data_IF_845162947032
#
_entry.id   IF_845162947032
#
_cell.length_a   1.000
_cell.length_b   1.000
_cell.length_c   1.000
_cell.angle_alpha   90.00
_cell.angle_beta   90.00
_cell.angle_gamma   90.00
#
_symmetry.space_group_name_H-M   'P 1'
#
loop_
_entity.id
_entity.type
_entity.pdbx_description
1 polymer ?
#
# COMPACT_ATOMS: atom_id res chain seq x y z
N UNK A 1 -19.86 31.78 14.44
CA UNK A 1 -20.75 32.33 13.05
C UNK A 1 -22.14 32.27 13.31
N UNK A 2 -22.55 33.06 12.30
CA UNK A 2 -23.96 33.57 11.90
C UNK A 2 -24.80 32.61 11.99
N UNK A 3 -25.59 31.63 12.95
CA UNK A 3 -26.21 30.00 12.76
C UNK A 3 -27.36 30.26 12.20
N UNK A 4 -27.83 31.93 12.13
CA UNK A 4 -29.13 31.60 11.40
C UNK A 4 -29.20 32.66 9.89
N UNK A 5 -27.81 32.35 9.45
CA UNK A 5 -27.79 33.28 8.32
C UNK A 5 -28.16 31.85 7.07
N UNK A 6 -28.88 32.40 6.23
CA UNK A 6 -29.49 31.08 4.97
C UNK A 6 -28.91 30.99 4.33
N UNK A 7 -28.66 32.53 3.38
CA UNK A 7 -28.45 32.66 1.96
C UNK A 7 -27.58 34.12 2.08
N UNK A 8 -26.42 34.29 1.12
CA UNK A 8 -25.73 35.43 1.06
C UNK A 8 -25.42 35.80 -0.85
N UNK A 9 -25.32 36.86 -0.72
CA UNK A 9 -25.35 37.00 -2.37
C UNK A 9 -23.95 37.65 -2.19
N UNK A 10 -22.92 37.57 -2.56
CA UNK A 10 -21.68 38.20 -2.96
C UNK A 10 -21.36 38.84 -3.91
N UNK A 11 -20.56 40.48 -3.74
CA UNK A 11 -20.87 41.41 -4.71
C UNK A 11 -19.84 40.80 -5.89
N UNK A 12 -19.91 41.36 -7.07
CA UNK A 12 -19.73 40.91 -8.50
C UNK A 12 -18.21 41.23 -7.87
N UNK A 13 -17.74 42.21 -7.10
CA UNK A 13 -16.32 42.94 -6.90
C UNK A 13 -15.35 42.38 -6.37
N UNK A 14 -16.31 41.23 -5.45
CA UNK A 14 -15.34 40.57 -4.38
C UNK A 14 -14.69 39.51 -5.16
N UNK A 15 -13.06 39.50 -4.19
CA UNK A 15 -12.22 38.96 -5.06
C UNK A 15 -11.52 37.99 -4.23
N UNK A 16 -11.94 37.97 -2.96
CA UNK A 16 -11.41 37.01 -1.94
C UNK A 16 -12.68 36.69 -0.47
N UNK A 17 -12.59 35.48 0.02
CA UNK A 17 -13.19 34.56 0.57
C UNK A 17 -11.83 34.79 1.59
N UNK A 18 -12.13 35.74 3.39
CA UNK A 18 -11.08 35.33 4.23
C UNK A 18 -10.98 34.24 4.81
N UNK A 19 -10.00 33.99 6.24
CA UNK A 19 -9.85 33.03 7.14
C UNK A 19 -11.12 33.29 7.70
N UNK A 20 -12.22 32.19 7.75
CA UNK A 20 -13.30 31.85 8.90
C UNK A 20 -14.21 32.93 8.70
N UNK A 21 -14.37 33.44 7.38
CA UNK A 21 -15.24 34.67 7.51
C UNK A 21 -16.99 33.70 7.47
N UNK A 22 -17.22 32.67 7.36
CA UNK A 22 -18.50 31.86 7.43
C UNK A 22 -18.25 30.76 8.24
N UNK A 23 -17.61 30.26 9.27
CA UNK A 23 -16.85 29.43 9.72
C UNK A 23 -18.37 29.23 10.94
N UNK A 24 -18.69 27.98 10.83
CA UNK A 24 -20.35 27.67 11.59
C UNK A 24 -21.42 28.31 11.17
N UNK A 25 -21.65 28.56 10.05
CA UNK A 25 -22.85 29.59 9.45
C UNK A 25 -23.93 28.34 9.12
N UNK A 26 -24.36 27.38 10.41
CA UNK A 26 -24.79 26.07 10.02
C UNK A 26 -26.14 26.53 9.63
N UNK A 27 -27.13 27.29 9.33
CA UNK A 27 -28.04 27.51 8.38
C UNK A 27 -27.69 28.09 7.22
N UNK A 28 -26.90 28.30 6.42
CA UNK A 28 -26.24 28.59 5.36
C UNK A 28 -26.54 27.58 4.27
N UNK A 29 -27.49 28.21 3.43
CA UNK A 29 -28.31 26.97 2.30
C UNK A 29 -27.16 27.10 1.07
N UNK A 30 -27.28 27.86 0.36
CA UNK A 30 -26.36 28.40 -0.49
C UNK A 30 -25.12 30.02 -0.46
N UNK A 31 -24.55 29.87 -1.09
CA UNK A 31 -23.35 30.96 -1.57
C UNK A 31 -23.54 31.36 -3.23
N UNK A 32 -24.03 32.32 -3.82
CA UNK A 32 -22.88 32.34 -5.29
C UNK A 32 -22.15 33.35 -4.83
N UNK A 33 -20.42 32.79 -5.28
CA UNK A 33 -19.27 32.91 -5.10
C UNK A 33 -18.74 34.24 -5.78
N UNK A 34 -19.31 34.27 -7.16
CA UNK A 34 -19.11 35.56 -8.44
C UNK A 34 -17.85 34.88 -8.66
N UNK A 35 -17.29 35.78 -8.78
CA UNK A 35 -15.89 36.35 -9.25
C UNK A 35 -14.49 35.63 -8.70
N UNK A 36 -14.38 35.16 -7.22
CA UNK A 36 -13.61 35.20 -6.44
C UNK A 36 -12.47 34.62 -6.79
N UNK A 37 -11.58 34.77 -6.49
CA UNK A 37 -10.07 34.17 -6.64
C UNK A 37 -9.21 33.35 -5.91
N UNK A 38 -9.79 33.09 -4.61
CA UNK A 38 -9.22 32.58 -3.32
C UNK A 38 -10.50 32.85 -2.31
N UNK A 39 -10.01 31.25 -1.66
CA UNK A 39 -11.12 31.00 -0.12
C UNK A 39 -10.57 30.65 0.98
N UNK A 40 -10.31 31.28 2.02
CA UNK A 40 -9.26 30.96 2.85
C UNK A 40 -9.45 30.36 3.88
N UNK A 41 -8.64 29.57 4.62
CA UNK A 41 -8.60 28.43 5.89
C UNK A 41 -9.95 29.07 6.42
N UNK A 42 -10.78 27.50 6.84
CA UNK A 42 -11.82 27.47 7.44
C UNK A 42 -13.03 27.90 7.12
N UNK A 43 -12.68 28.60 6.02
CA UNK A 43 -13.90 30.39 5.47
C UNK A 43 -15.32 29.70 5.73
N UNK A 44 -15.83 28.20 5.29
CA UNK A 44 -17.17 27.76 5.44
C UNK A 44 -17.37 26.42 6.28
N UNK A 45 -16.09 26.41 7.41
CA UNK A 45 -16.13 24.98 7.69
C UNK A 45 -17.42 24.61 8.65
N UNK A 46 -17.97 23.56 8.99
CA UNK A 46 -19.16 23.61 9.97
C UNK A 46 -20.17 24.22 9.36
N UNK A 47 -20.71 24.62 7.64
CA UNK A 47 -21.90 25.24 7.19
C UNK A 47 -22.49 23.76 6.99
N UNK A 48 -23.29 23.40 8.07
CA UNK A 48 -23.84 22.08 7.81
C UNK A 48 -25.15 21.58 6.96
N UNK A 49 -25.64 22.90 6.65
CA UNK A 49 -26.97 23.10 6.21
C UNK A 49 -26.78 23.70 4.44
N UNK A 50 -25.43 23.77 3.77
CA UNK A 50 -24.83 23.93 2.52
C UNK A 50 -25.10 22.81 1.81
N UNK A 51 -25.90 22.52 0.57
CA UNK A 51 -26.12 21.87 0.26
C UNK A 51 -25.60 21.69 -1.31
N UNK A 52 -24.89 22.72 -1.93
CA UNK A 52 -24.36 22.88 -3.23
C UNK A 52 -23.28 24.35 -3.27
N UNK A 53 -21.97 24.21 -3.90
CA UNK A 53 -21.10 24.91 -4.53
C UNK A 53 -20.74 24.94 -5.76
N UNK A 54 -20.60 26.01 -6.39
CA UNK A 54 -20.07 26.48 -7.67
C UNK A 54 -18.98 27.45 -7.76
N UNK A 55 -17.55 26.34 -7.57
CA UNK A 55 -16.40 27.15 -8.21
C UNK A 55 -16.11 28.11 -9.57
N UNK A 56 -15.94 29.78 -9.33
CA UNK A 56 -15.43 30.18 -10.86
C UNK A 56 -14.22 29.44 -11.52
N UNK A 57 -14.40 29.90 -12.62
CA UNK A 57 -13.10 29.64 -13.23
C UNK A 57 -11.92 30.22 -12.91
N UNK A 58 -11.95 31.48 -12.31
CA UNK A 58 -10.44 32.37 -11.91
C UNK A 58 -10.20 31.95 -10.80
N UNK A 59 -10.71 30.94 -9.79
CA UNK A 59 -10.55 30.09 -8.52
C UNK A 59 -8.70 29.85 -8.81
N UNK A 60 -8.23 30.33 -7.65
CA UNK A 60 -6.82 29.51 -7.74
C UNK A 60 -6.46 28.52 -6.82
N UNK A 61 -7.56 29.00 -5.90
CA UNK A 61 -7.04 28.31 -4.14
C UNK A 61 -8.56 27.90 -3.06
N UNK A 62 -7.86 26.61 -2.72
CA UNK A 62 -8.81 26.47 -2.03
C UNK A 62 -8.18 26.12 -0.58
N UNK A 63 -8.41 27.10 0.57
CA UNK A 63 -7.72 26.87 1.87
C UNK A 63 -8.16 25.82 2.63
N UNK A 64 -7.14 25.46 3.73
CA UNK A 64 -7.82 24.28 4.58
C UNK A 64 -8.63 24.42 5.43
N UNK A 65 -9.25 22.96 5.82
CA UNK A 65 -10.59 23.33 6.25
C UNK A 65 -11.78 24.01 5.83
N UNK A 66 -11.69 24.28 4.21
CA UNK A 66 -12.40 25.49 3.87
C UNK A 66 -13.87 25.03 4.32
N UNK A 67 -14.10 24.10 4.02
CA UNK A 67 -15.90 23.27 3.52
C UNK A 67 -15.97 22.32 4.41
N UNK A 68 -14.97 21.63 5.45
CA UNK A 68 -14.62 20.38 6.30
C UNK A 68 -16.12 20.30 6.91
N UNK A 69 -16.79 19.21 7.51
CA UNK A 69 -17.60 19.49 8.16
C UNK A 69 -19.49 19.89 7.28
N UNK A 70 -19.02 20.42 6.08
CA UNK A 70 -20.21 20.30 5.44
C UNK A 70 -21.42 18.93 5.05
N UNK A 71 -22.20 18.91 5.69
CA UNK A 71 -22.34 17.53 5.68
C UNK A 71 -23.46 17.05 4.79
N UNK A 72 -24.25 18.18 4.68
CA UNK A 72 -25.17 18.31 3.69
C UNK A 72 -24.86 18.70 2.16
N UNK A 73 -23.50 19.18 1.96
CA UNK A 73 -23.20 19.09 0.70
C UNK A 73 -23.04 17.99 -0.32
N UNK A 74 -24.18 17.74 -1.44
CA UNK A 74 -24.12 16.66 -1.94
C UNK A 74 -24.01 17.05 -3.15
N UNK A 75 -23.20 18.42 -4.09
CA UNK A 75 -22.46 18.53 -5.23
C UNK A 75 -21.50 19.76 -5.12
N UNK A 76 -20.58 19.90 -6.11
CA UNK A 76 -19.57 20.61 -5.95
C UNK A 76 -19.63 20.43 -7.09
N UNK A 77 -19.53 21.89 -7.92
CA UNK A 77 -19.54 21.88 -9.67
C UNK A 77 -18.14 23.03 -9.59
N UNK A 78 -17.00 22.86 -10.71
CA UNK A 78 -15.91 23.54 -11.23
C UNK A 78 -16.34 24.04 -12.21
N UNK A 79 -16.89 25.28 -12.48
CA UNK A 79 -16.94 25.92 -13.75
C UNK A 79 -15.79 25.85 -15.07
N UNK A 80 -16.20 25.50 -16.39
CA UNK A 80 -14.96 25.32 -17.04
C UNK A 80 -14.82 26.69 -17.81
N UNK A 81 -13.33 26.64 -18.10
CA UNK A 81 -12.58 27.76 -18.61
C UNK A 81 -13.36 27.52 -19.88
N UNK A 82 -13.84 29.17 -20.50
CA UNK A 82 -13.82 29.66 -21.82
C UNK A 82 -12.87 29.83 -22.45
N UNK A 83 -12.02 28.79 -23.10
CA UNK A 83 -11.07 28.96 -24.05
C UNK A 83 -10.88 30.59 -24.89
N UNK A 84 -11.08 31.26 -24.47
CA UNK A 84 -10.46 32.41 -25.25
C UNK A 84 -9.11 32.36 -26.20
N UNK A 85 -8.47 31.75 -27.35
CA UNK A 85 -8.02 31.62 -27.75
C UNK A 85 -6.58 32.89 -28.02
N UNK A 86 -6.53 33.33 -26.60
CA UNK A 86 -5.55 34.37 -26.27
C UNK A 86 -4.85 33.60 -25.26
N UNK A 87 -4.67 32.95 -24.06
CA UNK A 87 -4.09 32.63 -22.83
C UNK A 87 -4.21 31.25 -23.03
N UNK A 88 -2.82 30.55 -23.73
CA UNK A 88 -2.19 29.15 -23.13
C UNK A 88 -1.99 28.75 -21.99
N UNK A 89 -2.12 29.20 -20.97
CA UNK A 89 -1.61 29.20 -19.47
C UNK A 89 -2.96 28.96 -18.51
N UNK A 90 -3.75 27.89 -18.24
CA UNK A 90 -4.53 27.39 -17.33
C UNK A 90 -4.03 27.70 -16.01
N UNK A 91 -4.70 28.50 -15.32
CA UNK A 91 -4.15 29.43 -14.04
C UNK A 91 -4.35 28.15 -13.11
N UNK A 92 -2.84 27.37 -12.82
CA UNK A 92 -2.93 26.17 -11.42
C UNK A 92 -4.12 26.85 -10.32
N UNK A 93 -4.45 25.41 -9.87
CA UNK A 93 -5.43 25.50 -8.78
C UNK A 93 -5.14 24.59 -8.00
N UNK A 94 -4.85 25.24 -6.39
CA UNK A 94 -4.77 23.97 -5.00
C UNK A 94 -5.81 23.74 -4.81
N UNK A 95 -6.45 23.00 -3.70
CA UNK A 95 -6.99 22.30 -3.12
C UNK A 95 -6.37 21.78 -1.25
N UNK A 96 -6.91 22.89 -0.39
CA UNK A 96 -6.02 22.88 0.82
C UNK A 96 -6.06 21.05 1.46
N UNK A 97 -5.55 21.27 2.52
CA UNK A 97 -6.08 20.36 3.38
C UNK A 97 -6.96 20.28 4.43
N UNK A 98 -7.74 18.74 3.91
CA UNK A 98 -9.44 18.92 4.76
C UNK A 98 -9.83 19.22 4.15
N UNK A 99 -9.34 20.12 3.28
CA UNK A 99 -10.71 20.92 2.78
C UNK A 99 -12.04 20.83 2.33
N UNK A 100 -12.86 19.61 2.13
CA UNK A 100 -14.53 18.90 2.20
C UNK A 100 -14.28 17.70 3.11
N UNK A 101 -13.24 17.37 4.20
CA UNK A 101 -13.39 16.58 4.85
C UNK A 101 -14.67 16.30 5.76
N UNK A 102 -15.13 15.14 5.77
CA UNK A 102 -16.64 15.40 6.35
C UNK A 102 -17.74 15.33 5.69
N UNK A 103 -17.60 15.71 4.31
CA UNK A 103 -18.75 16.41 3.50
C UNK A 103 -19.38 14.64 3.10
N UNK A 104 -20.17 14.25 3.88
CA UNK A 104 -20.79 12.82 3.73
C UNK A 104 -21.96 12.46 3.03
N UNK A 105 -22.27 13.81 1.79
CA UNK A 105 -23.05 13.78 1.14
C UNK A 105 -22.91 14.03 -0.09
N UNK A 106 -21.37 14.31 -0.42
CA UNK A 106 -21.10 14.47 -1.81
C UNK A 106 -20.95 12.63 -2.38
N UNK A 107 -21.46 12.80 -3.97
CA UNK A 107 -21.59 11.27 -4.54
C UNK A 107 -21.17 11.34 -5.49
N UNK A 108 -20.64 12.24 -6.12
CA UNK A 108 -19.55 12.50 -7.25
C UNK A 108 -18.58 13.34 -7.53
N UNK A 109 -17.53 13.36 -7.51
CA UNK A 109 -17.08 14.64 -7.89
C UNK A 109 -15.68 14.57 -9.17
N UNK A 110 -15.72 15.50 -10.19
CA UNK A 110 -15.00 15.69 -10.83
C UNK A 110 -14.47 16.99 -10.39
N UNK A 111 -12.52 16.34 -10.95
CA UNK A 111 -11.58 17.32 -10.43
C UNK A 111 -11.20 17.90 -11.63
N UNK A 112 -10.99 19.24 -12.02
CA UNK A 112 -10.88 20.27 -13.19
C UNK A 112 -9.34 19.49 -13.65
N UNK A 113 -8.59 20.09 -14.79
CA UNK A 113 -7.06 20.12 -15.56
C UNK A 113 -6.62 20.88 -14.60
N UNK A 114 -6.93 22.28 -14.17
CA UNK A 114 -6.47 23.21 -13.37
C UNK A 114 -6.03 22.65 -11.88
N UNK A 115 -6.22 22.02 -11.27
CA UNK A 115 -6.05 21.57 -10.12
C UNK A 115 -4.80 20.69 -10.31
N UNK A 116 -3.40 21.13 -9.71
CA UNK A 116 -2.44 20.82 -9.41
C UNK A 116 -2.03 19.84 -8.63
N UNK A 117 -2.43 20.24 -7.38
CA UNK A 117 -2.53 19.37 -5.82
C UNK A 117 -3.89 19.05 -5.47
N UNK A 118 -3.43 18.35 -4.57
CA UNK A 118 -5.11 17.74 -3.96
C UNK A 118 -4.26 17.78 -2.06
N UNK A 119 -4.88 17.78 -1.21
CA UNK A 119 -4.21 18.38 0.31
C UNK A 119 -4.52 17.19 0.71
N UNK A 120 -3.39 16.90 1.91
CA UNK A 120 -4.05 15.93 2.94
C UNK A 120 -5.66 15.66 3.29
N UNK A 121 -6.32 14.69 3.49
CA UNK A 121 -7.12 14.62 3.99
C UNK A 121 -8.70 15.57 3.18
N UNK A 122 -7.92 15.60 2.10
CA UNK A 122 -8.88 16.64 0.96
C UNK A 122 -10.41 16.41 1.17
N UNK A 123 -10.57 15.24 0.99
CA UNK A 123 -12.03 14.26 0.55
C UNK A 123 -12.29 12.97 1.97
N UNK A 124 -11.21 13.01 3.01
CA UNK A 124 -11.48 12.33 3.67
C UNK A 124 -13.12 11.81 4.16
N UNK A 125 -13.00 10.83 4.44
CA UNK A 125 -14.92 10.37 5.14
C UNK A 125 -15.53 10.91 4.06
N UNK A 126 -15.59 11.30 3.19
CA UNK A 126 -16.90 11.76 2.08
C UNK A 126 -17.49 10.01 1.59
N UNK A 127 -18.36 10.09 2.98
CA UNK A 127 -18.59 8.17 2.97
C UNK A 127 -19.80 7.99 1.91
N UNK A 128 -20.67 8.81 1.11
CA UNK A 128 -21.20 8.67 0.18
C UNK A 128 -20.57 8.84 -1.54
N UNK A 129 -19.45 9.53 -1.31
CA UNK A 129 -18.92 9.01 -2.56
C UNK A 129 -18.31 7.82 -3.24
N UNK A 130 -19.08 7.75 -4.12
CA UNK A 130 -18.88 6.72 -5.50
C UNK A 130 -18.41 6.64 -6.34
N UNK A 131 -17.92 8.03 -7.25
CA UNK A 131 -16.92 7.86 -7.96
C UNK A 131 -16.10 9.38 -8.08
N UNK A 132 -15.05 9.30 -8.48
CA UNK A 132 -14.23 10.61 -8.58
C UNK A 132 -13.22 10.17 -10.25
N UNK A 133 -13.60 11.75 -10.25
CA UNK A 133 -12.62 11.64 -12.07
C UNK A 133 -11.29 13.09 -12.35
N UNK A 134 -10.41 12.43 -12.31
CA UNK A 134 -9.63 13.39 -12.16
C UNK A 134 -8.86 14.09 -13.51
N UNK A 135 -8.78 15.56 -13.41
CA UNK A 135 -8.40 15.89 -14.91
C UNK A 135 -6.74 15.52 -15.00
N UNK A 136 -6.09 15.82 -16.03
CA UNK A 136 -5.16 15.88 -16.31
C UNK A 136 -3.78 16.52 -16.08
N UNK A 137 -4.06 17.74 -14.83
CA UNK A 137 -3.12 18.85 -14.12
C UNK A 137 -2.44 18.17 -12.86
N UNK A 138 -3.54 17.19 -12.29
CA UNK A 138 -3.19 16.40 -10.72
C UNK A 138 -1.70 16.06 -10.92
N UNK A 139 -0.96 16.44 -10.22
CA UNK A 139 0.43 15.77 -10.09
C UNK A 139 0.69 14.94 -8.54
N UNK A 140 -0.60 15.25 -7.73
CA UNK A 140 0.03 14.91 -6.82
C UNK A 140 -1.62 14.36 -6.14
N UNK A 141 -1.53 13.27 -5.06
CA UNK A 141 -3.09 12.82 -4.26
C UNK A 141 -2.51 13.23 -2.78
N UNK A 142 -3.11 13.75 -1.82
CA UNK A 142 -2.39 13.70 -0.80
C UNK A 142 -2.69 12.53 0.43
N UNK A 143 -1.90 12.65 1.62
CA UNK A 143 -2.18 11.70 2.24
C UNK A 143 -3.52 11.65 2.91
N UNK A 144 -3.96 10.37 2.93
CA UNK A 144 -6.05 10.29 3.45
C UNK A 144 -6.63 10.99 2.60
N UNK A 145 -6.48 11.28 1.29
CA UNK A 145 -7.14 12.86 0.68
C UNK A 145 -8.73 11.62 0.09
N UNK A 146 -8.41 10.39 0.08
CA UNK A 146 -10.30 9.87 0.02
C UNK A 146 -10.07 8.57 0.94
N UNK A 147 -9.36 8.71 1.58
CA UNK A 147 -9.47 7.83 3.08
C UNK A 147 -10.79 7.27 3.60
N UNK A 148 -11.30 6.23 4.11
CA UNK A 148 -12.84 6.22 4.65
C UNK A 148 -14.19 6.54 3.47
N UNK A 149 -13.54 6.35 2.43
CA UNK A 149 -14.70 6.73 1.42
C UNK A 149 -15.36 5.38 1.12
N UNK A 150 -16.30 4.87 1.97
CA UNK A 150 -16.72 3.75 2.30
C UNK A 150 -17.84 3.42 1.06
N UNK A 151 -17.75 3.97 0.06
CA UNK A 151 -18.85 3.73 -1.20
C UNK A 151 -17.89 4.38 -2.49
N UNK A 152 -16.55 4.29 -2.41
CA UNK A 152 -15.92 4.78 -3.33
C UNK A 152 -15.41 3.61 -4.36
N UNK A 153 -16.20 3.16 -5.65
CA UNK A 153 -16.01 2.29 -6.43
C UNK A 153 -15.38 2.76 -7.81
N UNK A 154 -14.83 3.39 -8.03
CA UNK A 154 -14.62 4.39 -8.95
C UNK A 154 -13.47 5.45 -9.06
N UNK A 155 -12.59 5.10 -9.56
CA UNK A 155 -11.86 6.38 -9.95
C UNK A 155 -11.04 6.19 -11.35
N UNK A 156 -10.88 7.86 -12.07
CA UNK A 156 -10.01 7.68 -13.07
C UNK A 156 -9.24 9.01 -12.96
N UNK A 157 -8.19 8.27 -13.14
CA UNK A 157 -6.87 9.26 -12.76
C UNK A 157 -6.70 10.29 -14.66
N UNK A 158 -6.03 11.25 -13.93
CA UNK A 158 -5.84 12.04 -15.01
C UNK A 158 -3.95 11.69 -15.08
N UNK A 159 -3.67 12.03 -16.43
CA UNK A 159 -2.62 11.46 -17.30
C UNK A 159 -0.92 12.24 -16.35
N UNK A 160 -0.88 13.26 -15.66
CA UNK A 160 0.33 14.08 -15.29
C UNK A 160 0.49 13.12 -13.85
N UNK A 161 -0.41 12.21 -13.07
CA UNK A 161 -0.18 11.91 -11.76
C UNK A 161 0.87 11.07 -11.37
N UNK A 162 1.75 11.71 -10.49
CA UNK A 162 3.37 11.33 -10.37
C UNK A 162 3.14 10.25 -8.84
N UNK A 163 2.67 11.14 -7.76
CA UNK A 163 2.68 10.21 -6.48
C UNK A 163 1.16 9.99 -5.55
N UNK A 164 0.63 9.30 -5.57
CA UNK A 164 -0.35 8.84 -4.44
C UNK A 164 0.27 8.48 -3.33
N UNK A 165 -0.44 9.30 -2.23
CA UNK A 165 0.01 9.86 -0.44
C UNK A 165 -0.10 8.48 0.08
N UNK A 166 0.21 8.29 1.50
CA UNK A 166 0.10 7.64 2.50
C UNK A 166 -1.63 7.85 2.45
N UNK A 167 -2.13 6.04 2.53
CA UNK A 167 -3.41 6.07 2.94
C UNK A 167 -4.56 6.53 2.12
N UNK A 168 -4.09 7.59 0.89
CA UNK A 168 -4.99 8.06 -0.07
C UNK A 168 -6.19 7.44 -0.30
N UNK A 169 -6.10 6.26 -0.72
CA UNK A 169 -7.49 5.66 -0.80
C UNK A 169 -7.80 4.53 0.41
N UNK A 170 -7.35 4.51 1.60
CA UNK A 170 -7.82 3.29 2.38
C UNK A 170 -9.05 3.02 2.54
N UNK A 171 -9.63 2.16 3.01
CA UNK A 171 -11.06 1.65 3.56
C UNK A 171 -12.04 2.13 2.40
N UNK A 172 -11.40 2.29 0.85
CA UNK A 172 -12.69 2.48 -0.30
C UNK A 172 -13.14 1.06 -0.91
N UNK A 173 -13.84 0.94 -1.76
CA UNK A 173 -14.75 0.23 -1.96
C UNK A 173 -13.79 -0.38 -3.89
N UNK A 174 -12.92 0.38 -4.11
CA UNK A 174 -12.05 0.47 -5.19
C UNK A 174 -11.88 -1.45 -5.80
N UNK A 175 -12.21 -2.16 -6.78
CA UNK A 175 -12.76 -3.34 -7.32
C UNK A 175 -10.99 -3.68 -8.06
N UNK A 176 -10.86 -2.16 -8.98
CA UNK A 176 -9.69 -2.42 -9.59
C UNK A 176 -8.76 -1.27 -9.26
N UNK A 177 -7.31 -1.37 -10.14
CA UNK A 177 -6.38 -0.53 -9.91
C UNK A 177 -5.60 -0.44 -11.17
N UNK A 178 -5.58 0.60 -11.99
CA UNK A 178 -4.77 1.20 -13.47
C UNK A 178 -4.52 2.32 -13.19
N UNK A 179 -3.07 2.29 -13.22
CA UNK A 179 -2.29 3.36 -12.90
C UNK A 179 -1.79 4.10 -14.49
N UNK A 180 -1.90 5.93 -14.31
CA UNK A 180 -1.38 6.31 -15.68
C UNK A 180 -0.01 6.01 -15.43
N UNK A 181 0.57 6.33 -16.44
CA UNK A 181 1.99 5.81 -17.16
C UNK A 181 3.34 6.82 -15.88
N UNK A 182 2.97 7.76 -15.73
CA UNK A 182 3.31 8.69 -15.31
C UNK A 182 3.55 8.56 -13.77
N UNK A 183 2.96 7.44 -13.13
CA UNK A 183 2.74 7.73 -11.81
C UNK A 183 4.06 6.95 -11.13
N UNK A 184 4.80 7.55 -10.37
CA UNK A 184 6.13 6.97 -9.61
C UNK A 184 6.13 6.14 -8.12
N UNK A 185 5.71 6.69 -7.34
CA UNK A 185 5.05 6.53 -6.19
C UNK A 185 3.77 6.27 -5.36
N UNK A 186 3.58 4.97 -5.39
CA UNK A 186 2.40 4.35 -3.99
C UNK A 186 2.86 4.59 -2.57
N UNK A 187 2.10 5.42 -1.88
CA UNK A 187 2.27 5.49 -0.66
C UNK A 187 2.19 4.58 0.36
N UNK A 188 2.65 4.53 1.38
CA UNK A 188 2.19 3.56 2.46
C UNK A 188 0.76 3.45 2.98
N UNK A 189 0.19 2.30 2.74
CA UNK A 189 -1.39 1.88 3.01
C UNK A 189 -1.92 3.01 2.50
N UNK A 190 -1.53 3.24 1.01
CA UNK A 190 -2.57 4.03 -0.16
C UNK A 190 -3.33 2.87 -0.22
N UNK A 191 -4.34 1.78 -0.60
CA UNK A 191 -5.20 0.72 -0.85
C UNK A 191 -5.45 -0.37 0.39
N UNK A 192 -4.84 0.04 1.35
CA UNK A 192 -5.54 -0.78 2.29
C UNK A 192 -7.09 -0.94 2.36
N UNK A 193 -7.80 -2.21 3.09
CA UNK A 193 -8.68 -2.66 2.84
C UNK A 193 -9.34 -2.12 2.03
N UNK A 194 -8.93 -2.01 0.54
CA UNK A 194 -9.68 -2.17 -0.58
C UNK A 194 -9.56 -3.42 -1.46
N UNK A 195 -10.88 -3.85 -1.84
CA UNK A 195 -11.45 -5.20 -2.32
C UNK A 195 -10.89 -5.25 -3.96
N UNK A 196 -9.79 -4.76 -3.80
CA UNK A 196 -8.79 -5.03 -5.20
C UNK A 196 -8.94 -6.56 -5.63
N UNK A 197 -9.18 -6.91 -6.87
CA UNK A 197 -9.12 -8.06 -7.71
C UNK A 197 -8.57 -7.89 -8.86
N UNK A 198 -7.93 -7.04 -9.39
CA UNK A 198 -7.22 -6.61 -10.32
C UNK A 198 -6.61 -5.38 -10.37
N UNK A 199 -4.65 -5.12 -10.23
CA UNK A 199 -3.66 -4.08 -10.50
C UNK A 199 -2.89 -4.30 -11.92
N UNK A 200 -2.97 -3.01 -12.28
CA UNK A 200 -2.09 -3.31 -13.31
C UNK A 200 -1.30 -1.71 -13.51
N UNK A 201 -0.01 -1.81 -13.28
CA UNK A 201 1.19 -1.27 -13.34
C UNK A 201 1.66 -0.62 -14.27
N UNK A 202 1.60 0.84 -13.99
CA UNK A 202 2.70 1.11 -15.23
C UNK A 202 4.32 0.89 -15.08
N UNK A 203 5.16 1.05 -16.17
CA UNK A 203 6.74 0.53 -16.24
C UNK A 203 7.57 1.79 -15.97
N UNK A 204 6.74 2.99 -15.25
CA UNK A 204 7.62 3.60 -14.49
C UNK A 204 7.37 3.68 -13.30
N UNK A 205 6.56 3.18 -12.60
CA UNK A 205 6.36 3.12 -10.84
C UNK A 205 7.77 2.58 -10.49
N UNK A 206 8.09 3.08 -9.37
CA UNK A 206 8.99 3.02 -8.65
C UNK A 206 9.09 2.89 -7.20
N UNK A 207 8.65 3.11 -6.76
CA UNK A 207 8.05 2.82 -5.18
C UNK A 207 6.29 2.11 -5.19
N UNK A 208 6.40 1.19 -3.82
CA UNK A 208 5.35 0.37 -3.26
C UNK A 208 5.43 0.63 -2.28
N UNK A 209 4.98 1.25 -1.41
CA UNK A 209 5.41 1.74 0.26
C UNK A 209 4.45 0.38 1.08
N UNK A 210 4.88 0.67 2.02
CA UNK A 210 4.61 -0.69 3.39
C UNK A 210 2.70 -0.34 3.41
N UNK A 211 2.75 -1.76 3.52
CA UNK A 211 1.25 -2.09 3.31
C UNK A 211 0.13 -1.58 2.53
N UNK A 212 1.18 -0.98 1.31
CA UNK A 212 0.15 -0.49 -0.10
C UNK A 212 -1.20 -1.50 -0.46
N UNK A 213 -1.12 -2.17 -0.15
CA UNK A 213 -1.89 -3.74 -1.08
C UNK A 213 -2.29 -4.53 -0.22
N UNK A 214 -2.20 -4.27 0.93
CA UNK A 214 -2.42 -5.05 2.60
C UNK A 214 -3.82 -5.85 2.28
N UNK A 215 -3.60 -6.93 1.77
CA UNK A 215 -5.29 -7.72 2.34
C UNK A 215 -5.91 -7.60 0.79
N UNK A 216 -5.49 -7.39 -0.05
CA UNK A 216 -6.35 -7.40 -1.90
C UNK A 216 -6.37 -8.69 -2.29
N UNK A 217 -7.40 -8.58 -2.80
CA UNK A 217 -8.24 -10.11 -3.36
C UNK A 217 -7.77 -10.43 -4.57
N UNK A 218 -6.47 -9.74 -5.05
CA UNK A 218 -6.06 -10.16 -6.95
C UNK A 218 -5.08 -11.84 -6.67
N UNK A 219 -5.56 -11.99 -7.63
CA UNK A 219 -4.89 -13.29 -8.00
C UNK A 219 -3.36 -13.85 -8.50
N UNK A 220 -3.09 -12.72 -9.40
CA UNK A 220 -1.66 -12.53 -10.04
C UNK A 220 -1.51 -11.73 -9.93
N UNK A 221 -0.07 -11.10 -9.74
CA UNK A 221 0.97 -9.59 -9.61
C UNK A 221 2.12 -9.86 -10.86
N UNK A 222 1.95 -8.85 -11.24
CA UNK A 222 3.39 -8.88 -11.96
C UNK A 222 3.78 -7.30 -11.65
N UNK A 223 4.91 -7.20 -11.20
CA UNK A 223 5.55 -6.39 -10.44
C UNK A 223 6.61 -5.65 -11.60
N UNK A 224 6.74 -4.33 -12.35
CA UNK A 224 7.33 -4.20 -13.38
C UNK A 224 9.11 -3.85 -12.71
N UNK A 225 10.14 -3.98 -13.93
CA UNK A 225 11.68 -3.71 -13.73
C UNK A 225 11.96 -2.49 -12.76
N UNK A 226 11.06 -1.60 -13.03
CA UNK A 226 11.25 -0.24 -12.95
C UNK A 226 10.70 -0.02 -11.67
N UNK A 227 10.37 -0.78 -10.52
CA UNK A 227 10.39 -0.86 -8.82
C UNK A 227 11.31 -1.47 -8.63
N UNK A 228 11.87 -0.16 -7.96
CA UNK A 228 13.18 -0.85 -6.79
C UNK A 228 13.13 -0.58 -5.40
N UNK A 229 12.01 -0.46 -5.16
CA UNK A 229 11.35 0.09 -3.48
C UNK A 229 10.20 -0.70 -3.29
N UNK A 230 9.95 -1.33 -2.55
CA UNK A 230 9.07 -2.59 -2.46
C UNK A 230 8.58 -3.26 -0.81
N UNK A 231 7.97 -2.35 -0.05
CA UNK A 231 8.07 -1.79 1.17
C UNK A 231 7.10 -2.98 2.08
N UNK A 232 7.76 -3.23 3.30
CA UNK A 232 7.20 -4.04 4.28
C UNK A 232 5.56 -4.43 4.81
N UNK A 233 5.09 -5.67 4.61
CA UNK A 233 3.96 -6.07 4.51
C UNK A 233 3.06 -5.71 3.05
N UNK A 234 3.57 -4.69 2.12
CA UNK A 234 3.14 -4.54 1.09
C UNK A 234 2.02 -5.15 0.32
N UNK A 235 1.92 -6.89 0.24
CA UNK A 235 1.19 -7.35 -0.46
C UNK A 235 0.53 -8.81 0.66
N UNK A 236 0.84 -8.71 2.03
CA UNK A 236 0.64 -9.82 2.82
C UNK A 236 -0.63 -9.66 3.47
N UNK A 237 -0.97 -11.29 3.43
CA UNK A 237 -2.43 -10.94 3.57
C UNK A 237 -3.49 -11.04 2.40
N UNK A 238 -2.52 -11.53 1.23
CA UNK A 238 -3.14 -11.60 -0.12
C UNK A 238 -4.00 -13.05 -0.34
N UNK A 239 -5.12 -13.18 0.41
CA UNK A 239 -4.96 -15.11 0.73
C UNK A 239 -5.40 -15.50 -0.71
N UNK A 240 -5.66 -14.73 -1.76
CA UNK A 240 -5.75 -15.13 -3.01
C UNK A 240 -5.14 -14.92 -4.16
N UNK A 241 -4.18 -14.50 -4.10
CA UNK A 241 -3.08 -14.58 -4.74
C UNK A 241 -1.88 -15.54 -4.63
N UNK A 242 -2.25 -16.30 -5.96
CA UNK A 242 -1.65 -17.60 -6.41
C UNK A 242 -0.07 -17.22 -6.82
N UNK A 243 0.26 -16.62 -8.10
CA UNK A 243 1.17 -16.32 -8.54
C UNK A 243 2.07 -14.88 -8.39
N UNK A 244 3.54 -14.47 -8.58
CA UNK A 244 4.16 -12.97 -8.06
C UNK A 244 5.38 -13.59 -9.47
N UNK A 245 5.27 -12.35 -10.42
CA UNK A 245 6.62 -11.87 -10.66
C UNK A 245 7.04 -10.55 -10.16
N UNK A 246 8.08 -10.80 -9.84
CA UNK A 246 9.16 -9.72 -8.97
C UNK A 246 9.80 -9.16 -10.31
N UNK A 247 10.08 -7.66 -11.01
CA UNK A 247 10.79 -7.11 -11.93
C UNK A 247 12.16 -7.28 -11.49
N UNK A 248 13.09 -7.16 -12.28
CA UNK A 248 15.07 -7.07 -12.08
C UNK A 248 14.99 -5.84 -10.90
N UNK A 249 14.28 -4.86 -10.77
CA UNK A 249 14.52 -4.19 -9.56
C UNK A 249 14.62 -4.16 -8.64
N UNK A 250 13.50 -4.84 -8.00
CA UNK A 250 14.12 -5.93 -6.70
C UNK A 250 15.15 -6.66 -6.34
N UNK A 251 15.68 -6.13 -5.10
CA UNK A 251 16.99 -6.99 -4.97
C UNK A 251 16.71 -7.90 -3.49
N UNK A 252 15.40 -6.93 -2.76
CA UNK A 252 15.05 -7.26 -1.61
C UNK A 252 13.96 -7.63 -1.69
N UNK A 253 13.35 -8.76 -0.54
CA UNK A 253 12.33 -8.76 -0.63
C UNK A 253 11.94 -8.49 1.18
N UNK A 254 11.33 -7.34 1.05
CA UNK A 254 10.68 -6.70 2.68
C UNK A 254 10.18 -7.58 3.18
N UNK A 255 10.44 -7.21 5.32
CA UNK A 255 9.82 -8.04 6.05
C UNK A 255 8.28 -8.25 5.51
N UNK A 256 7.80 -9.42 6.12
CA UNK A 256 6.40 -9.99 6.03
C UNK A 256 5.87 -9.29 3.91
N UNK A 257 6.49 -9.11 3.34
CA UNK A 257 5.76 -8.45 2.13
C UNK A 257 4.72 -9.36 1.75
N UNK A 258 4.90 -10.55 1.65
CA UNK A 258 3.88 -11.71 1.17
C UNK A 258 3.39 -12.71 2.38
N UNK A 259 3.71 -12.10 3.41
CA UNK A 259 3.20 -13.18 4.58
C UNK A 259 1.43 -13.08 4.56
N UNK A 260 1.18 -14.91 4.89
CA UNK A 260 -0.39 -14.81 5.16
C UNK A 260 -1.06 -15.16 3.28
N UNK A 261 0.00 -15.09 2.53
CA UNK A 261 -0.38 -15.71 0.89
C UNK A 261 -0.61 -16.80 0.94
N UNK A 262 -1.92 -17.15 1.68
CA UNK A 262 -2.05 -19.00 1.78
C UNK A 262 -2.59 -19.09 0.40
N UNK A 263 -2.75 -18.76 -1.00
CA UNK A 263 -2.59 -19.21 -2.26
C UNK A 263 -1.55 -19.43 -2.81
N UNK A 264 -0.58 -18.41 -2.60
CA UNK A 264 0.57 -18.39 -3.65
C UNK A 264 1.68 -19.84 -3.58
N UNK A 265 1.76 -19.98 -4.53
CA UNK A 265 1.92 -21.48 -5.46
C UNK A 265 3.34 -21.31 -5.90
N UNK A 266 3.62 -19.95 -6.85
CA UNK A 266 4.86 -19.65 -7.99
C UNK A 266 4.74 -18.22 -7.85
N UNK A 267 6.42 -18.04 -7.25
CA UNK A 267 7.14 -16.74 -7.38
C UNK A 267 8.28 -16.64 -8.54
N UNK A 268 8.38 -15.69 -8.87
CA UNK A 268 9.52 -15.73 -9.95
C UNK A 268 10.20 -13.72 -9.63
N UNK A 269 11.30 -14.00 -8.58
CA UNK A 269 12.45 -13.06 -8.39
C UNK A 269 13.62 -13.12 -8.68
N UNK A 270 14.39 -13.02 -9.99
CA UNK A 270 15.49 -13.22 -10.54
C UNK A 270 16.55 -12.35 -9.74
N UNK A 271 16.33 -11.30 -9.52
CA UNK A 271 17.65 -10.01 -8.96
C UNK A 271 17.24 -10.39 -7.72
N UNK A 272 16.44 -10.92 -6.61
CA UNK A 272 16.64 -10.95 -5.10
C UNK A 272 17.90 -11.76 -4.40
N UNK A 273 18.27 -10.67 -3.89
CA UNK A 273 19.60 -11.25 -2.88
C UNK A 273 19.49 -11.66 -1.34
N UNK A 274 18.07 -10.90 -0.95
CA UNK A 274 17.85 -11.01 0.29
C UNK A 274 16.44 -11.44 0.38
N UNK A 275 15.93 -11.90 1.59
CA UNK A 275 14.66 -12.03 1.57
C UNK A 275 14.60 -11.66 3.34
N UNK A 276 13.84 -11.15 3.48
CA UNK A 276 13.63 -10.24 5.13
C UNK A 276 12.67 -11.57 5.46
N UNK A 277 12.09 -10.80 7.50
CA UNK A 277 11.44 -11.70 8.00
C UNK A 277 10.47 -12.27 7.93
N UNK A 278 10.19 -13.19 8.21
CA UNK A 278 8.81 -13.61 8.03
C UNK A 278 7.99 -13.33 6.48
N UNK A 279 8.86 -12.88 5.34
CA UNK A 279 8.02 -12.58 4.12
C UNK A 279 7.22 -13.33 3.50
N UNK A 280 7.78 -14.67 3.67
CA UNK A 280 6.58 -15.91 3.15
C UNK A 280 6.11 -16.23 4.07
N UNK A 281 6.23 -15.85 5.43
CA UNK A 281 5.68 -17.32 6.41
C UNK A 281 3.99 -17.23 6.05
N UNK A 282 3.48 -18.38 6.33
CA UNK A 282 2.02 -18.96 6.16
C UNK A 282 1.62 -18.84 4.45
N UNK A 283 2.64 -19.08 3.62
CA UNK A 283 2.46 -19.43 2.69
C UNK A 283 2.13 -21.05 2.70
N UNK A 284 0.85 -21.31 2.64
CA UNK A 284 0.92 -22.80 2.78
C UNK A 284 0.72 -23.79 2.04
N UNK A 285 0.95 -23.32 0.72
CA UNK A 285 0.88 -23.84 -0.61
C UNK A 285 1.72 -23.39 -1.49
N UNK A 286 2.89 -22.71 -0.84
CA UNK A 286 4.23 -22.58 -1.47
C UNK A 286 5.20 -23.66 -1.47
N UNK A 287 5.24 -24.28 -2.76
CA UNK A 287 6.45 -26.04 -2.97
C UNK A 287 7.82 -25.59 -2.90
N UNK A 288 7.77 -24.73 -3.64
CA UNK A 288 8.90 -24.36 -4.67
C UNK A 288 9.62 -22.82 -4.21
N UNK A 289 10.31 -22.75 -3.60
CA UNK A 289 10.98 -21.78 -2.68
C UNK A 289 12.19 -20.78 -3.46
N UNK A 290 11.52 -19.95 -3.46
CA UNK A 290 12.84 -18.68 -4.69
C UNK A 290 14.26 -18.72 -3.84
N UNK A 291 15.08 -19.94 -3.76
CA UNK A 291 15.92 -20.21 -3.04
C UNK A 291 17.23 -20.31 -4.49
N UNK A 292 18.21 -19.18 -4.36
CA UNK A 292 19.14 -19.23 -5.99
C UNK A 292 20.53 -18.95 -5.31
N UNK A 293 22.07 -18.73 -6.08
CA UNK A 293 22.70 -18.84 -6.15
C UNK A 293 23.09 -16.93 -5.49
N UNK A 294 22.20 -16.11 -5.62
CA UNK A 294 22.16 -15.28 -5.10
C UNK A 294 21.67 -14.25 -3.99
N UNK A 295 20.81 -15.84 -3.51
CA UNK A 295 20.59 -15.27 -2.44
C UNK A 295 21.48 -15.04 -1.05
N UNK A 296 21.71 -14.52 -0.39
CA UNK A 296 23.05 -14.33 0.85
C UNK A 296 22.37 -14.06 2.34
N UNK A 297 20.85 -13.44 2.06
CA UNK A 297 20.36 -13.48 3.67
C UNK A 297 19.11 -13.92 3.57
N UNK A 298 18.83 -14.74 4.61
CA UNK A 298 17.38 -15.47 5.28
C UNK A 298 16.82 -14.71 6.34
N UNK A 299 16.06 -13.61 6.26
CA UNK A 299 15.40 -13.32 7.72
C UNK A 299 14.79 -14.20 8.82
N UNK A 300 14.38 -13.74 9.60
CA UNK A 300 14.21 -14.39 11.11
C UNK A 300 12.45 -15.32 10.03
N UNK A 301 12.31 -16.18 10.40
CA UNK A 301 10.76 -17.24 10.22
C UNK A 301 10.57 -16.84 8.51
N UNK A 302 11.62 -16.79 7.42
CA UNK A 302 11.17 -16.22 6.39
C UNK A 302 10.13 -17.27 5.50
N UNK A 303 10.59 -18.29 5.74
CA UNK A 303 9.38 -19.64 5.24
C UNK A 303 8.63 -20.56 6.12
N UNK A 304 8.56 -19.41 7.50
CA UNK A 304 7.73 -20.32 8.93
C UNK A 304 6.32 -20.66 8.33
N UNK A 305 5.79 -22.09 8.18
CA UNK A 305 4.83 -22.25 8.09
C UNK A 305 3.82 -22.63 6.64
N UNK A 306 5.40 -22.97 5.69
CA UNK A 306 5.06 -23.57 4.08
C UNK A 306 4.70 -24.86 4.28
N UNK A 307 4.16 -25.11 4.66
CA UNK A 307 3.62 -26.58 4.69
C UNK A 307 3.61 -27.59 3.74
N UNK A 308 3.63 -26.98 2.67
CA UNK A 308 3.52 -27.65 1.31
C UNK A 308 4.99 -27.94 1.05
N UNK A 309 5.99 -27.48 1.46
CA UNK A 309 7.36 -27.60 1.23
C UNK A 309 7.61 -28.64 1.34
N UNK A 310 8.20 -29.25 0.53
CA UNK A 310 8.56 -30.80 0.57
C UNK A 310 10.35 -31.10 0.32
N UNK A 311 10.69 -30.16 0.46
CA UNK A 311 12.26 -30.23 0.19
C UNK A 311 13.18 -28.83 0.00
N UNK A 312 14.48 -28.91 0.48
CA UNK A 312 14.55 -27.59 0.57
C UNK A 312 16.61 -27.69 0.01
N UNK A 313 16.88 -26.80 -0.73
CA UNK A 313 18.47 -26.53 -0.42
C UNK A 313 18.74 -25.27 -0.33
N UNK A 314 19.28 -25.00 0.36
CA UNK A 314 19.68 -23.65 0.97
C UNK A 314 21.30 -23.40 0.17
N UNK A 315 21.27 -22.43 -0.66
CA UNK A 315 22.65 -22.22 -1.71
C UNK A 315 23.67 -21.67 -0.74
N UNK A 316 24.58 -22.29 -1.22
CA UNK A 316 26.23 -22.05 -0.93
C UNK A 316 26.22 -20.86 -0.63
N UNK A 317 25.67 -19.36 -1.21
CA UNK A 317 26.09 -18.33 -0.81
C UNK A 317 25.35 -17.89 0.33
N UNK A 318 24.47 -18.35 0.96
CA UNK A 318 23.84 -18.04 2.20
C UNK A 318 24.82 -18.13 2.85
N UNK A 319 24.99 -16.53 3.82
CA UNK A 319 25.66 -16.44 4.68
C UNK A 319 25.43 -16.02 5.81
N UNK A 320 24.05 -14.89 5.90
CA UNK A 320 23.05 -14.84 7.11
C UNK A 320 21.94 -15.94 7.18
N UNK A 321 21.65 -16.82 8.50
CA UNK A 321 20.25 -17.39 8.22
C UNK A 321 20.01 -17.25 9.69
N UNK A 322 18.63 -16.57 9.46
CA UNK A 322 17.85 -15.79 11.23
C UNK A 322 17.26 -17.06 11.00
N UNK A 323 16.85 -17.15 12.70
CA UNK A 323 15.87 -18.11 13.29
C UNK A 323 14.63 -18.74 12.76
N UNK A 324 14.22 -19.72 13.15
CA UNK A 324 13.00 -20.40 12.66
C UNK A 324 12.65 -19.97 11.16
N UNK A 325 13.39 -20.01 10.00
CA UNK A 325 13.37 -20.01 8.98
C UNK A 325 12.08 -21.04 8.27
N UNK A 326 12.17 -22.47 8.37
CA UNK A 326 11.06 -23.60 8.36
C UNK A 326 10.27 -23.93 9.55
N UNK A 327 10.70 -23.56 10.62
CA UNK A 327 9.36 -23.52 11.31
C UNK A 327 8.28 -24.23 10.98
N UNK A 328 7.75 -25.18 11.69
CA UNK A 328 6.46 -25.62 11.09
C UNK A 328 6.22 -25.82 9.61
N UNK A 329 7.40 -26.44 8.47
CA UNK A 329 6.93 -26.81 7.28
C UNK A 329 6.63 -28.60 7.88
N UNK A 330 5.60 -28.81 7.88
CA UNK A 330 5.45 -29.99 8.23
C UNK A 330 5.35 -31.26 7.28
N UNK A 331 5.09 -30.76 6.03
CA UNK A 331 5.64 -31.77 4.72
C UNK A 331 6.96 -32.10 4.39
N UNK A 332 7.96 -30.80 4.75
CA UNK A 332 9.36 -30.97 4.65
C UNK A 332 9.96 -32.50 4.82
N UNK A 333 10.83 -33.25 3.27
CA UNK A 333 10.84 -34.54 3.82
C UNK A 333 12.90 -34.35 3.81
N UNK A 334 13.48 -33.28 3.24
CA UNK A 334 14.60 -33.74 3.16
C UNK A 334 15.13 -31.67 3.00
N UNK A 335 16.33 -31.39 3.62
CA UNK A 335 17.35 -30.68 3.32
C UNK A 335 18.38 -30.50 3.29
N UNK A 336 19.12 -29.58 2.52
CA UNK A 336 20.61 -29.83 2.17
C UNK A 336 20.83 -27.77 3.09
N UNK A 337 21.81 -27.71 3.89
CA UNK A 337 22.02 -26.63 3.95
C UNK A 337 23.76 -26.45 3.08
N UNK A 338 23.77 -24.87 2.39
CA UNK A 338 24.87 -24.78 1.75
C UNK A 338 26.48 -24.33 2.57
N UNK A 339 27.64 -24.42 1.68
CA UNK A 339 28.90 -23.89 2.85
C UNK A 339 29.05 -23.14 3.31
N UNK A 340 27.93 -21.92 3.15
CA UNK A 340 28.08 -20.26 3.60
C UNK A 340 26.94 -20.49 4.63
N UNK A 341 26.95 -21.78 5.27
CA UNK A 341 25.74 -21.46 6.68
C UNK A 341 26.94 -22.47 7.73
N UNK A 342 27.12 -21.45 8.86
CA UNK A 342 28.10 -21.80 9.65
C UNK A 342 27.44 -22.51 11.03
N UNK A 343 25.98 -22.26 11.48
CA UNK A 343 25.27 -22.60 12.45
C UNK A 343 24.03 -22.86 11.74
N UNK A 344 23.19 -24.29 12.52
CA UNK A 344 21.86 -24.04 12.30
C UNK A 344 21.16 -23.40 13.27
N UNK A 345 20.49 -22.24 12.89
CA UNK A 345 20.30 -21.50 13.78
C UNK A 345 18.63 -22.33 15.05
N UNK A 346 18.55 -21.12 15.61
CA UNK A 346 17.22 -21.88 16.44
C UNK A 346 16.56 -21.89 16.35
N UNK A 347 15.51 -22.88 16.64
CA UNK A 347 14.51 -22.87 15.54
C UNK A 347 14.03 -23.15 14.51
N UNK A 348 15.07 -23.42 13.49
CA UNK A 348 15.25 -23.77 12.33
C UNK A 348 14.28 -24.63 11.51
N UNK A 349 14.53 -25.88 12.08
CA UNK A 349 13.29 -27.23 11.80
C UNK A 349 12.54 -27.39 12.61
N UNK A 350 12.11 -26.27 13.72
CA UNK A 350 11.32 -26.95 14.58
C UNK A 350 9.69 -26.96 13.82
N UNK A 351 9.38 -28.13 14.61
CA UNK A 351 7.47 -28.79 14.12
C UNK A 351 8.07 -29.38 12.57
N UNK A 352 9.28 -29.56 12.00
CA UNK A 352 9.22 -30.36 10.85
C UNK A 352 8.96 -31.80 11.07
N UNK A 353 7.87 -32.54 10.72
CA UNK A 353 7.66 -33.74 11.82
C UNK A 353 7.78 -34.71 10.21
N UNK A 354 7.88 -34.57 9.22
CA UNK A 354 8.71 -35.61 8.11
C UNK A 354 9.86 -35.25 8.04
N UNK A 355 10.55 -34.84 8.76
CA UNK A 355 11.91 -34.25 7.97
C UNK A 355 12.87 -35.72 8.44
N UNK A 356 13.02 -36.22 7.51
CA UNK A 356 13.59 -37.54 7.11
C UNK A 356 15.15 -37.78 7.04
N UNK A 357 15.67 -36.46 6.52
CA UNK A 357 17.00 -36.95 5.80
C UNK A 357 17.61 -35.32 5.57
N UNK A 358 18.93 -34.61 6.08
CA UNK A 358 19.46 -33.46 6.35
C UNK A 358 21.05 -33.66 5.75
N UNK A 359 21.08 -32.77 5.29
CA UNK A 359 22.18 -33.40 4.84
C UNK A 359 23.22 -31.60 5.45
N UNK A 360 23.91 -31.27 6.44
CA UNK A 360 25.06 -30.49 6.96
C UNK A 360 26.18 -30.21 6.25
N UNK A 361 26.16 -28.44 6.33
CA UNK A 361 27.94 -28.90 5.27
C UNK A 361 29.26 -29.16 6.60
N UNK A 362 30.19 -29.24 6.19
CA UNK A 362 31.22 -29.37 6.85
C UNK A 362 31.77 -27.66 7.95
N UNK A 363 31.34 -26.79 7.45
CA UNK A 363 31.21 -25.56 7.97
C UNK A 363 30.23 -25.34 8.94
N UNK A 364 29.23 -26.16 9.81
CA UNK A 364 28.54 -26.06 10.47
C UNK A 364 29.24 -26.10 12.48
N UNK A 365 29.37 -25.26 13.06
CA UNK A 365 29.82 -25.74 13.83
C UNK A 365 29.33 -25.92 15.00
N UNK A 366 27.80 -25.54 15.25
CA UNK A 366 26.91 -25.43 16.01
C UNK A 366 25.79 -25.75 15.89
N UNK A 367 24.85 -25.92 16.84
CA UNK A 367 23.44 -26.17 16.16
C UNK A 367 22.58 -25.87 17.32
N UNK A 368 21.54 -24.63 16.73
CA UNK A 368 20.88 -24.30 17.97
C UNK A 368 19.97 -24.64 18.77
N UNK A 369 19.14 -23.75 19.81
CA UNK A 369 18.43 -23.75 20.31
C UNK A 369 16.74 -24.92 19.72
N UNK A 370 16.13 -25.60 20.06
CA UNK A 370 15.16 -26.10 19.72
C UNK A 370 15.35 -26.12 18.22
N UNK A 371 16.32 -27.09 17.52
CA UNK A 371 17.10 -26.56 15.43
C UNK A 371 15.56 -27.70 15.10
N UNK A 372 15.64 -28.96 15.76
CA UNK A 372 14.66 -30.02 15.57
C UNK A 372 14.10 -30.52 15.99
N UNK A 373 13.26 -29.53 16.80
CA UNK A 373 12.20 -29.98 18.18
C UNK A 373 10.93 -30.74 17.39
N UNK A 374 10.66 -31.41 17.78
CA UNK A 374 9.16 -32.75 17.04
C UNK A 374 9.73 -32.61 15.59
N UNK A 375 11.30 -33.14 15.09
CA UNK A 375 11.30 -33.63 13.60
C UNK A 375 11.37 -35.15 14.09
N UNK A 376 9.73 -35.55 14.32
CA UNK A 376 9.87 -37.29 14.47
C UNK A 376 9.77 -37.92 13.54
N UNK A 377 10.27 -37.76 12.41
CA UNK A 377 10.43 -38.71 11.11
C UNK A 377 12.11 -38.62 11.16
N UNK A 378 12.64 -37.86 12.09
CA UNK A 378 14.55 -37.68 11.80
C UNK A 378 15.19 -38.83 12.57
N UNK A 379 15.50 -40.08 11.56
CA UNK A 379 16.14 -41.30 12.17
C UNK A 379 17.46 -41.52 12.12
N UNK A 380 18.58 -40.31 11.98
CA UNK A 380 19.96 -40.24 11.46
C UNK A 380 20.28 -38.87 11.29
N UNK A 381 21.13 -38.01 12.22
CA UNK A 381 21.43 -36.86 11.86
C UNK A 381 23.53 -37.37 11.93
N UNK A 382 23.82 -37.35 10.50
CA UNK A 382 25.02 -37.34 10.49
C UNK A 382 25.84 -36.32 10.88
N UNK A 383 26.39 -36.08 11.89
CA UNK A 383 27.05 -34.65 12.26
C UNK A 383 28.51 -34.68 11.93
N UNK A 384 28.97 -33.54 11.52
CA UNK A 384 30.31 -33.25 10.86
C UNK A 384 31.17 -33.28 11.83
N UNK A 385 32.48 -33.51 12.13
CA UNK A 385 33.41 -33.61 13.26
C UNK A 385 33.58 -31.97 13.65
N UNK A 386 33.23 -31.01 12.85
CA UNK A 386 33.35 -29.76 13.34
C UNK A 386 32.65 -28.91 13.94
N UNK A 387 31.33 -29.59 14.62
CA UNK A 387 30.19 -29.38 15.42
C UNK A 387 30.95 -29.89 16.81
N UNK A 388 31.70 -28.29 17.15
CA UNK A 388 31.27 -28.32 18.79
C UNK A 388 30.24 -27.78 19.77
N UNK A 389 29.08 -27.33 19.52
CA UNK A 389 28.10 -27.08 19.95
C UNK A 389 26.76 -27.72 20.04
N UNK A 390 26.21 -28.09 20.40
CA UNK A 390 24.85 -28.27 20.40
C UNK A 390 23.73 -27.64 21.86
N UNK A 391 23.01 -27.01 21.56
CA UNK A 391 22.01 -25.84 22.41
C UNK A 391 21.13 -27.09 22.83
N UNK A 392 20.26 -26.15 23.74
CA UNK A 392 19.05 -26.61 24.90
C UNK A 392 18.43 -27.42 23.65
N UNK A 393 17.31 -28.41 23.79
CA UNK A 393 16.35 -28.66 23.47
C UNK A 393 16.33 -28.69 21.74
N UNK A 394 17.88 -29.42 20.99
CA UNK A 394 18.01 -29.42 19.99
C UNK A 394 16.77 -30.08 19.64
N UNK A 395 16.89 -31.15 19.83
CA UNK A 395 16.47 -32.69 19.39
C UNK A 395 15.09 -32.94 20.65
N UNK A 396 14.34 -32.35 20.82
CA UNK A 396 13.34 -32.61 21.88
C UNK A 396 12.07 -32.80 20.91
N UNK A 397 11.24 -33.96 21.30
CA UNK A 397 10.14 -34.09 20.99
C UNK A 397 10.64 -35.82 20.20
#
# INVERSE_FOLDING_TARGET
GCSTLKNIILPSSLQKIGVRSFNGCSSLINVELGHINSIGDVAFNGCTALTSITFPNNLTSIGNYAFSGCTELSSITFEEEKLNQSTLELSSMTIGNYAFEGCTKINTLTIPDKVTTLGNYAFNKCEALTSVSFGNGLVSIGNYAFGDCKKLTTVTFGTSLETIGERAFSNTQLPSLTLPSTTKIIGDWAFYGCPLNSIEFNNGLQTIGSRAFYGVSVESLNIPNSVTSLGSYAFSNCKNLSSVVLGTGITKIEDYTFNSCSSLSNIECPSVTEIGASAFASCSILKDIPLNENITTLGNGAFKSCKAITSVTVPNSVTDMGTSIFDGCTELLSATLGTGVFSVPNYTFNNCSKLATIVLSENITSIGQYAFQNCTSLAALPLTANITQINNYAFKG
#
